data_IF_465112243279
#
_entry.id   IF_465112243279
#
_cell.length_a   1.000
_cell.length_b   1.000
_cell.length_c   1.000
_cell.angle_alpha   90.00
_cell.angle_beta   90.00
_cell.angle_gamma   90.00
#
_symmetry.space_group_name_H-M   'P 1'
#
loop_
_entity.id
_entity.type
_entity.pdbx_description
1 polymer ?
#
# COMPACT_ATOMS: atom_id res chain seq x y z
N UNK A 1 2.47 -10.80 -8.28
CA UNK A 1 2.36 -10.11 -7.08
C UNK A 1 2.24 -8.70 -7.61
N UNK A 2 1.30 -7.58 -7.80
CA UNK A 2 1.65 -6.39 -8.29
C UNK A 2 1.14 -5.85 -7.33
N UNK A 3 1.29 -4.17 -7.93
CA UNK A 3 0.74 -2.91 -6.99
C UNK A 3 -0.65 -2.77 -7.37
N UNK A 4 -1.75 -2.18 -6.30
CA UNK A 4 -3.14 -2.38 -6.96
C UNK A 4 -3.44 -1.18 -7.44
N UNK A 5 -2.98 -1.77 -8.77
CA UNK A 5 -3.57 -0.61 -10.18
C UNK A 5 -4.18 -1.47 -10.89
N UNK A 6 -5.68 -0.72 -10.86
CA UNK A 6 -7.04 -1.51 -11.26
C UNK A 6 -6.68 -1.97 -12.63
N UNK A 7 -6.08 -1.07 -13.90
CA UNK A 7 -5.61 -1.62 -15.30
C UNK A 7 -5.09 -2.92 -15.22
N UNK A 8 -3.90 -3.15 -14.49
CA UNK A 8 -2.85 -4.15 -14.53
C UNK A 8 -3.76 -5.73 -13.50
N UNK A 9 -4.32 -5.40 -12.73
CA UNK A 9 -5.14 -6.10 -12.11
C UNK A 9 -6.42 -6.50 -13.35
N UNK A 10 -6.78 -6.42 -13.96
CA UNK A 10 -8.22 -6.06 -14.96
C UNK A 10 -7.10 -6.95 -16.17
N UNK A 11 -5.94 -7.24 -16.52
CA UNK A 11 -5.19 -7.18 -17.77
C UNK A 11 -4.87 -8.74 -16.69
N UNK A 12 -4.47 -8.44 -15.47
CA UNK A 12 -3.82 -10.04 -15.08
C UNK A 12 -4.97 -11.37 -15.36
N UNK A 13 -6.24 -11.02 -15.04
CA UNK A 13 -7.28 -11.70 -15.23
C UNK A 13 -7.70 -11.88 -16.01
N UNK A 14 -7.58 -10.92 -17.49
CA UNK A 14 -7.94 -11.34 -18.17
C UNK A 14 -7.50 -12.14 -19.24
N UNK A 15 -5.89 -12.17 -19.20
CA UNK A 15 -4.98 -12.42 -20.11
C UNK A 15 -4.43 -13.68 -19.63
N UNK A 16 -4.51 -13.60 -18.42
CA UNK A 16 -3.67 -14.80 -17.05
C UNK A 16 -4.95 -15.68 -16.14
N UNK A 17 -6.06 -16.00 -17.18
CA UNK A 17 -7.40 -16.82 -16.06
C UNK A 17 -7.02 -17.75 -15.36
N UNK A 18 -6.09 -18.65 -15.31
CA UNK A 18 -5.10 -19.58 -14.60
C UNK A 18 -4.54 -19.53 -13.74
N UNK A 19 -4.01 -17.83 -13.45
CA UNK A 19 -3.38 -17.29 -12.72
C UNK A 19 -3.51 -17.03 -11.29
N UNK A 20 -3.54 -17.14 -10.20
CA UNK A 20 -3.60 -16.05 -9.06
C UNK A 20 -3.25 -14.90 -8.79
N UNK A 21 -3.89 -13.95 -9.36
CA UNK A 21 -3.17 -12.58 -8.86
C UNK A 21 -3.32 -12.54 -7.38
N UNK A 22 -2.28 -11.41 -7.06
CA UNK A 22 -2.24 -10.76 -5.30
C UNK A 22 -1.62 -9.96 -5.53
N UNK A 23 -1.94 -8.80 -4.69
CA UNK A 23 -1.83 -7.11 -3.94
C UNK A 23 -0.52 -6.97 -3.53
N UNK A 24 0.52 -6.52 -3.51
CA UNK A 24 1.74 -6.70 -2.88
C UNK A 24 1.94 -5.73 -1.81
N UNK A 25 1.53 -6.37 -0.13
CA UNK A 25 1.63 -5.66 0.98
C UNK A 25 2.63 -4.89 0.69
N UNK A 26 4.18 -5.19 0.77
CA UNK A 26 4.78 -4.24 0.58
C UNK A 26 5.08 -3.26 0.08
N UNK A 27 4.59 -2.99 -1.21
CA UNK A 27 4.29 -1.74 -2.25
C UNK A 27 3.33 -0.91 -1.67
N UNK A 28 1.94 -1.34 -1.21
CA UNK A 28 1.01 -0.90 -0.29
C UNK A 28 1.47 -0.16 0.75
N UNK A 29 2.44 -0.58 1.61
CA UNK A 29 2.82 0.50 2.92
C UNK A 29 4.00 0.92 2.40
N UNK A 30 4.91 0.86 1.49
CA UNK A 30 5.52 1.93 0.79
C UNK A 30 4.47 3.59 -0.16
N UNK A 31 3.64 2.43 -0.09
CA UNK A 31 2.76 3.92 -1.17
C UNK A 31 2.19 4.81 0.37
N UNK A 32 1.78 4.07 1.29
CA UNK A 32 1.45 4.58 2.37
C UNK A 32 2.51 5.82 2.72
N UNK A 33 4.09 5.18 3.40
CA UNK A 33 4.99 5.87 3.77
C UNK A 33 5.46 7.09 2.90
N UNK A 34 5.27 6.80 1.35
CA UNK A 34 5.70 7.98 0.10
C UNK A 34 4.30 8.90 0.38
N UNK A 35 3.56 8.72 0.62
CA UNK A 35 2.46 9.69 0.51
C UNK A 35 1.92 10.15 1.96
N UNK A 36 2.69 9.57 3.01
CA UNK A 36 3.03 11.11 4.83
C UNK A 36 4.21 11.42 4.41
N UNK A 37 5.33 11.20 3.33
CA UNK A 37 6.18 12.08 3.42
C UNK A 37 5.92 13.40 2.27
N UNK A 38 4.57 12.79 1.34
CA UNK A 38 4.17 13.83 0.52
C UNK A 38 3.23 14.94 1.30
N UNK A 39 2.75 14.84 2.29
CA UNK A 39 2.16 15.24 2.88
C UNK A 39 2.71 16.02 4.41
N UNK A 40 4.21 16.31 4.32
CA UNK A 40 4.87 16.61 5.44
C UNK A 40 5.06 15.82 6.80
N UNK A 41 4.48 14.77 6.68
CA UNK A 41 4.50 13.71 7.84
C UNK A 41 5.92 12.89 8.27
N UNK A 42 6.71 13.62 7.47
CA UNK A 42 8.11 12.41 7.35
C UNK A 42 9.05 13.11 9.05
N UNK A 43 8.77 14.07 9.27
CA UNK A 43 9.25 13.97 10.49
C UNK A 43 8.45 14.02 12.18
N UNK A 44 6.93 13.90 11.57
CA UNK A 44 6.21 13.48 13.11
C UNK A 44 5.79 11.70 12.87
N UNK A 45 5.96 11.05 11.79
CA UNK A 45 5.88 10.04 11.23
C UNK A 45 7.27 8.79 12.69
N UNK A 46 8.24 9.77 12.21
CA UNK A 46 9.65 9.38 13.02
C UNK A 46 9.95 9.76 14.72
N UNK A 47 8.93 10.88 15.02
CA UNK A 47 9.27 10.92 16.63
C UNK A 47 7.51 11.39 17.44
N UNK A 48 6.61 10.80 16.52
CA UNK A 48 5.33 10.72 16.93
C UNK A 48 4.57 9.14 16.79
N UNK A 49 4.41 9.00 18.17
CA UNK A 49 4.00 7.61 17.94
C UNK A 49 2.51 7.35 17.42
N UNK A 50 1.75 8.44 18.00
CA UNK A 50 0.31 8.55 17.16
C UNK A 50 0.34 8.47 15.79
N UNK A 51 1.18 9.55 15.02
CA UNK A 51 1.21 9.55 13.38
C UNK A 51 1.96 8.38 13.26
N UNK A 52 2.45 7.57 13.82
CA UNK A 52 3.40 6.53 13.17
C UNK A 52 2.14 5.58 13.28
N UNK A 53 1.44 5.17 14.43
CA UNK A 53 0.22 4.48 14.84
C UNK A 53 -0.58 4.51 13.40
N UNK A 54 -0.99 5.75 13.41
CA UNK A 54 -2.46 5.87 12.57
C UNK A 54 -1.60 5.61 11.23
N UNK A 55 -0.68 6.14 10.57
CA UNK A 55 -0.14 4.94 9.39
C UNK A 55 0.11 3.80 9.24
N UNK A 56 0.23 3.18 10.74
CA UNK A 56 0.23 1.62 10.31
C UNK A 56 -1.04 1.26 10.40
N UNK A 57 -2.05 1.84 10.93
CA UNK A 57 -3.15 1.11 10.62
C UNK A 57 -3.66 1.37 9.13
N UNK A 58 -3.31 2.96 8.83
CA UNK A 58 -3.63 2.35 7.10
C UNK A 58 -2.78 1.43 6.11
N UNK A 59 -1.26 1.43 6.58
CA UNK A 59 -0.76 0.13 5.83
C UNK A 59 -1.26 -1.08 6.28
N UNK A 60 -2.21 -1.49 7.29
CA UNK A 60 -2.89 -2.72 7.82
C UNK A 60 -3.87 -3.01 7.04
N UNK A 61 -4.92 -1.85 6.12
CA UNK A 61 -5.85 -1.71 5.46
C UNK A 61 -6.32 -3.25 4.53
N UNK A 62 -5.27 -3.51 3.77
CA UNK A 62 -5.13 -4.59 2.64
C UNK A 62 -5.21 -5.90 3.07
N UNK A 63 -5.20 -6.17 4.52
CA UNK A 63 -5.35 -7.02 5.40
C UNK A 63 -6.58 -7.64 6.11
N UNK A 64 -7.34 -6.61 5.50
CA UNK A 64 -8.89 -7.06 6.44
C UNK A 64 -9.75 -7.39 5.64
#
# INVERSE_FOLDING_TARGET
MTDFEPGLISVIAAEFSGATHSSCYFHFTQAVYRAAQRVGLSTSYNNDDDVKHFCRKLMALPLL
#
